data_IF_441170678701
#
_entry.id   IF_441170678701
#
_cell.length_a   1.000
_cell.length_b   1.000
_cell.length_c   1.000
_cell.angle_alpha   90.00
_cell.angle_beta   90.00
_cell.angle_gamma   90.00
#
_symmetry.space_group_name_H-M   'P 1'
#
loop_
_entity.id
_entity.type
_entity.pdbx_description
1 polymer ?
#
# COMPACT_ATOMS: atom_id res chain seq x y z
N UNK A 1 -0.11 -10.35 12.88
CA UNK A 1 -1.58 -10.50 12.56
C UNK A 1 -1.66 -11.47 11.18
N UNK A 2 -2.06 -12.53 10.66
CA UNK A 2 -2.01 -13.01 9.49
C UNK A 2 -2.77 -12.65 8.18
N UNK A 3 -2.03 -11.65 7.31
CA UNK A 3 -2.76 -11.30 6.18
C UNK A 3 -2.39 -11.81 5.40
N UNK A 4 -3.15 -11.64 4.23
CA UNK A 4 -3.61 -12.44 2.56
C UNK A 4 -3.27 -11.61 1.66
N UNK A 5 -3.21 -11.25 0.42
CA UNK A 5 -2.87 -10.63 -0.44
C UNK A 5 -4.45 -10.87 -1.60
N UNK A 6 -5.26 -9.56 -1.31
CA UNK A 6 -6.72 -9.80 -1.98
C UNK A 6 -6.37 -10.74 -3.46
N UNK A 7 -6.89 -11.70 -3.68
CA UNK A 7 -6.99 -12.16 -5.13
C UNK A 7 -8.12 -11.16 -5.93
N UNK A 8 -7.91 -11.20 -7.30
CA UNK A 8 -8.56 -10.73 -8.28
C UNK A 8 -9.51 -10.43 -8.07
N UNK A 9 -10.47 -11.46 -8.14
CA UNK A 9 -11.85 -11.22 -7.89
C UNK A 9 -12.12 -11.32 -6.45
N UNK A 10 -11.86 -10.61 -5.28
CA UNK A 10 -11.96 -10.59 -4.07
C UNK A 10 -11.85 -8.49 -3.75
N UNK A 11 -12.99 -8.29 -3.10
CA UNK A 11 -12.88 -7.00 -2.66
C UNK A 11 -12.77 -6.63 -1.23
N UNK A 12 -12.18 -5.33 -0.63
CA UNK A 12 -11.92 -5.21 0.65
C UNK A 12 -12.99 -5.06 1.10
N UNK A 13 -13.43 -5.39 2.52
CA UNK A 13 -14.13 -5.20 3.87
C UNK A 13 -14.38 -3.48 3.55
N UNK A 14 -15.94 -3.10 3.66
CA UNK A 14 -16.09 -1.57 3.79
C UNK A 14 -15.70 -1.07 5.31
N UNK A 15 -15.19 -0.20 5.03
CA UNK A 15 -15.73 1.48 4.58
C UNK A 15 -14.74 1.55 3.19
N UNK A 16 -13.41 0.81 2.63
CA UNK A 16 -12.49 1.21 1.55
C UNK A 16 -13.60 0.15 0.52
N UNK A 17 -13.33 1.15 -1.01
CA UNK A 17 -13.90 0.53 -2.09
C UNK A 17 -12.61 -0.05 -2.67
N UNK A 18 -13.20 -0.63 -3.86
CA UNK A 18 -11.53 -0.91 -5.17
C UNK A 18 -10.85 -0.23 -4.79
N UNK A 19 -9.25 -0.51 -4.47
CA UNK A 19 -8.21 0.87 -4.27
C UNK A 19 -7.60 0.38 -5.73
N UNK A 20 -7.55 -1.12 -6.29
CA UNK A 20 -6.26 -1.56 -6.97
C UNK A 20 -6.62 -0.61 -8.39
N UNK A 21 -5.41 -0.54 -8.99
CA UNK A 21 -5.24 0.68 -10.38
C UNK A 21 -5.55 1.98 -10.05
N UNK A 22 -5.55 2.53 -8.72
CA UNK A 22 -5.76 3.89 -7.96
C UNK A 22 -4.39 4.28 -8.36
N UNK A 23 -4.33 5.82 -8.98
CA UNK A 23 -2.81 6.27 -8.63
C UNK A 23 -2.81 7.00 -6.91
N UNK A 24 -1.55 6.31 -6.56
CA UNK A 24 -1.33 7.31 -5.44
C UNK A 24 -0.33 8.72 -5.64
N UNK A 25 -1.09 9.61 -4.80
CA UNK A 25 -0.32 11.07 -4.58
C UNK A 25 0.11 10.93 -3.55
N UNK A 26 1.02 12.23 -2.72
CA UNK A 26 1.81 12.20 -1.86
C UNK A 26 0.93 13.42 -1.13
N UNK A 27 1.60 14.18 0.70
CA UNK A 27 0.66 14.61 0.84
C UNK A 27 1.13 16.02 0.44
N UNK A 28 1.84 16.20 -0.79
CA UNK A 28 2.56 17.56 -1.36
C UNK A 28 1.12 17.85 -2.66
N UNK A 29 0.50 16.72 -3.18
CA UNK A 29 -0.03 16.32 -4.58
C UNK A 29 0.73 15.75 -5.26
N UNK A 30 2.19 15.07 -5.38
CA UNK A 30 3.08 14.66 -6.03
C UNK A 30 2.54 13.15 -6.66
N UNK A 31 2.60 12.61 -7.86
CA UNK A 31 2.16 11.32 -8.14
C UNK A 31 3.74 10.38 -7.68
N UNK A 32 2.99 9.17 -6.85
CA UNK A 32 3.91 8.44 -6.46
C UNK A 32 4.13 7.21 -7.38
N UNK A 33 2.80 6.72 -7.59
CA UNK A 33 2.57 5.53 -8.54
C UNK A 33 1.19 4.72 -8.34
N UNK A 34 1.25 3.44 -8.62
CA UNK A 34 0.17 3.19 -8.84
C UNK A 34 0.00 1.80 -7.38
N UNK A 35 -1.43 1.73 -6.91
CA UNK A 35 -2.11 0.51 -6.21
C UNK A 35 -1.76 -0.46 -6.82
N UNK A 36 -1.15 -1.70 -6.85
CA UNK A 36 -1.37 -2.73 -7.20
C UNK A 36 -2.14 -3.87 -6.04
N UNK A 37 -1.61 -4.17 -5.18
CA UNK A 37 -2.22 -5.27 -4.43
C UNK A 37 -2.85 -4.52 -3.24
N UNK A 38 -3.89 -5.01 -2.40
CA UNK A 38 -4.33 -5.13 -1.22
C UNK A 38 -4.27 -6.32 0.17
N UNK A 39 -3.33 -5.89 0.80
CA UNK A 39 -3.65 -6.80 1.95
C UNK A 39 -4.11 -6.34 3.42
N UNK A 40 -5.27 -7.54 3.50
CA UNK A 40 -6.55 -8.09 4.38
C UNK A 40 -6.20 -9.00 5.25
N UNK A 41 -6.56 -9.03 6.51
CA UNK A 41 -6.24 -10.03 7.30
C UNK A 41 -7.48 -11.24 6.79
N UNK A 42 -6.87 -12.39 7.46
CA UNK A 42 -7.77 -13.31 6.84
C UNK A 42 -8.75 -13.73 7.51
N UNK A 43 -9.15 -13.00 8.72
CA UNK A 43 -10.28 -13.40 9.04
C UNK A 43 -11.62 -12.29 9.49
N UNK A 44 -11.12 -10.55 8.71
CA UNK A 44 -11.94 -10.02 9.00
C UNK A 44 -12.13 -9.28 7.10
N UNK A 45 -11.25 -9.64 6.66
CA UNK A 45 -10.84 -8.86 5.35
C UNK A 45 -11.08 -7.64 5.50
N UNK A 46 -10.45 -6.71 6.53
CA UNK A 46 -10.37 -5.40 6.40
C UNK A 46 -8.76 -5.22 6.04
N UNK A 47 -8.89 -4.29 5.49
CA UNK A 47 -7.80 -3.73 4.69
C UNK A 47 -6.43 -2.83 5.68
N UNK A 48 -5.35 -3.40 5.82
CA UNK A 48 -4.33 -3.19 6.49
C UNK A 48 -3.46 -2.34 5.78
N UNK A 49 -2.77 -2.91 4.60
CA UNK A 49 -1.79 -2.33 3.64
C UNK A 49 -2.30 -2.31 1.87
N UNK A 50 -1.81 -0.93 1.80
CA UNK A 50 -1.56 -0.68 0.28
C UNK A 50 -0.53 -1.47 -0.43
N UNK A 51 -0.26 -1.89 -1.63
CA UNK A 51 0.91 -1.64 -2.30
C UNK A 51 1.14 -0.71 -3.39
N UNK A 52 1.88 -0.02 -3.32
CA UNK A 52 2.16 0.67 -3.85
C UNK A 52 3.59 0.93 -4.80
N UNK A 53 3.61 0.45 -6.45
CA UNK A 53 3.91 0.86 -7.35
C UNK A 53 4.85 1.53 -7.98
N UNK A 54 5.94 2.35 -7.70
CA UNK A 54 6.60 3.19 -8.73
C UNK A 54 7.89 2.45 -9.72
N UNK A 55 7.71 3.01 -10.69
CA UNK A 55 8.76 2.88 -12.05
C UNK A 55 10.20 3.30 -11.90
N UNK A 56 10.76 2.39 -11.75
CA UNK A 56 12.46 2.83 -11.66
C UNK A 56 12.90 3.40 -13.27
N UNK A 57 13.90 3.97 -13.16
CA UNK A 57 14.45 5.01 -14.42
C UNK A 57 14.44 4.17 -15.64
N UNK A 58 13.71 5.34 -16.78
CA UNK A 58 13.34 4.72 -17.91
C UNK A 58 12.65 3.64 -17.81
N UNK A 59 11.56 3.50 -16.70
CA UNK A 59 10.32 2.22 -16.35
C UNK A 59 11.07 1.17 -16.24
N UNK A 60 12.50 0.78 -16.53
CA UNK A 60 13.23 -0.15 -15.53
C UNK A 60 13.22 -0.70 -14.21
N UNK A 61 12.43 -1.74 -13.80
CA UNK A 61 12.12 -2.23 -12.59
C UNK A 61 11.12 -1.66 -11.99
N UNK A 62 10.36 -2.27 -11.44
CA UNK A 62 9.30 -2.20 -10.43
C UNK A 62 9.54 -2.41 -9.14
N UNK A 63 9.31 -1.29 -8.11
CA UNK A 63 9.48 -1.18 -6.86
C UNK A 63 8.27 -0.99 -6.02
N UNK A 64 8.21 -2.32 -5.25
CA UNK A 64 7.27 -2.27 -4.55
C UNK A 64 7.05 -1.95 -3.08
N UNK A 65 5.82 -0.75 -2.78
CA UNK A 65 6.38 -0.32 -1.46
C UNK A 65 4.92 -0.45 -0.48
N UNK A 66 4.77 -1.22 0.77
CA UNK A 66 4.04 -1.31 1.76
C UNK A 66 3.31 0.38 2.25
N UNK A 67 2.41 0.58 1.65
CA UNK A 67 1.85 1.81 2.62
C UNK A 67 0.64 1.29 3.66
N UNK A 68 0.76 1.36 5.02
CA UNK A 68 -0.31 1.22 6.05
C UNK A 68 -1.61 2.14 5.57
N UNK A 69 -2.91 1.40 5.97
CA UNK A 69 -4.00 1.56 5.44
C UNK A 69 -4.45 3.30 6.03
N UNK A 70 -3.80 3.28 7.23
CA UNK A 70 -3.59 4.72 8.13
C UNK A 70 -3.26 5.88 6.97
N UNK A 71 -2.06 5.73 6.74
CA UNK A 71 -1.75 6.75 6.03
C UNK A 71 -2.38 7.17 4.48
N UNK A 72 -3.36 6.38 4.48
CA UNK A 72 -4.26 6.96 3.60
C UNK A 72 -5.58 7.98 4.17
N UNK A 73 -5.27 9.42 3.44
CA UNK A 73 -6.39 10.18 4.20
C UNK A 73 -7.17 10.84 3.07
N UNK A 74 -7.64 10.32 1.95
CA UNK A 74 -8.19 10.73 0.96
C UNK A 74 -8.90 9.00 -0.27
N UNK A 75 -9.96 8.62 -0.34
CA UNK A 75 -9.97 8.03 -1.55
C UNK A 75 -11.06 8.96 -2.54
N UNK A 76 -10.53 8.97 -3.56
CA UNK A 76 -11.45 9.51 -5.01
C UNK A 76 -11.80 8.33 -6.20
N UNK A 77 -12.23 8.76 -7.51
CA UNK A 77 -12.36 7.80 -8.40
C UNK A 77 -11.28 7.72 -8.42
N UNK A 78 -10.44 6.34 -8.96
CA UNK A 78 -9.45 6.37 -9.36
C UNK A 78 -8.13 7.04 -8.91
N UNK A 79 -8.18 7.04 -7.58
CA UNK A 79 -6.80 7.80 -6.72
C UNK A 79 -7.50 8.08 -5.19
N UNK A 80 -5.90 8.04 -4.46
CA UNK A 80 -5.59 8.11 -2.94
C UNK A 80 -4.55 8.82 -3.19
N UNK A 81 -4.96 9.44 -1.95
CA UNK A 81 -4.23 10.42 -1.26
C UNK A 81 -3.54 9.77 -0.06
N UNK A 82 -2.19 10.19 0.13
CA UNK A 82 -1.62 9.73 1.30
C UNK A 82 -1.57 11.20 1.85
N UNK A 83 -0.59 10.99 3.09
CA UNK A 83 -1.01 11.77 5.01
C UNK A 83 0.78 12.00 4.80
N UNK A 84 1.51 11.37 4.00
CA UNK A 84 3.49 11.02 4.14
C UNK A 84 3.72 11.76 2.44
N UNK A 85 4.88 12.46 2.70
CA UNK A 85 5.47 12.62 1.01
C UNK A 85 6.07 11.35 0.58
N UNK A 86 6.69 11.56 -0.72
CA UNK A 86 7.19 10.44 -1.49
C UNK A 86 8.55 9.86 -0.98
N UNK A 87 9.47 10.39 -0.44
CA UNK A 87 10.36 10.18 0.56
C UNK A 87 10.18 8.95 1.57
N UNK A 88 8.86 8.95 2.00
CA UNK A 88 8.20 8.21 3.37
C UNK A 88 8.26 6.97 2.91
N UNK A 89 7.40 7.09 1.72
CA UNK A 89 6.88 5.93 1.07
C UNK A 89 8.14 5.26 0.36
N UNK A 90 8.96 5.75 -0.11
CA UNK A 90 10.01 5.16 -0.83
C UNK A 90 11.51 4.68 0.23
N UNK A 91 11.37 5.49 1.33
CA UNK A 91 12.18 5.18 2.25
C UNK A 91 11.40 3.98 3.16
N UNK A 92 10.74 3.39 3.09
CA UNK A 92 10.12 1.84 4.36
C UNK A 92 10.69 0.70 3.67
N UNK A 93 10.77 0.38 4.74
CA UNK A 93 11.17 -1.27 4.29
C UNK A 93 10.75 -2.09 3.19
N UNK A 94 11.33 -2.50 2.08
CA UNK A 94 10.92 -2.82 0.81
C UNK A 94 10.19 -4.43 1.01
N UNK A 95 8.94 -4.41 -0.10
CA UNK A 95 8.67 -6.09 0.25
C UNK A 95 9.49 -6.39 -1.11
N UNK A 96 10.05 -7.58 -0.81
CA UNK A 96 10.73 -8.33 -1.94
C UNK A 96 9.78 -8.89 -2.69
N UNK A 97 8.82 -10.09 -2.53
CA UNK A 97 7.42 -11.13 -2.97
C UNK A 97 6.24 -10.53 -2.76
N UNK A 98 6.02 -9.12 -3.36
CA UNK A 98 4.46 -8.95 -3.51
C UNK A 98 3.25 -10.01 -3.25
N UNK A 99 3.43 -10.62 -4.26
CA UNK A 99 2.38 -11.87 -4.35
C UNK A 99 2.36 -12.69 -3.09
N UNK A 100 3.37 -12.58 -2.12
CA UNK A 100 3.14 -13.27 -0.74
C UNK A 100 2.92 -11.93 0.51
N UNK A 101 2.11 -12.10 0.92
CA UNK A 101 1.46 -10.72 2.04
C UNK A 101 2.88 -10.42 2.76
N UNK A 102 3.09 -9.43 3.68
CA UNK A 102 3.87 -9.53 4.48
C UNK A 102 3.84 -10.40 5.85
N UNK A 103 4.71 -10.51 6.34
CA UNK A 103 4.89 -11.52 7.33
C UNK A 103 4.80 -10.14 8.30
N UNK A 104 4.90 -10.98 10.16
CA UNK A 104 4.85 -9.67 11.30
C UNK A 104 5.80 -8.54 11.19
N UNK A 105 6.87 -9.31 11.40
CA UNK A 105 8.14 -8.83 11.19
C UNK A 105 8.22 -7.37 10.06
N UNK A 106 7.94 -7.61 8.90
CA UNK A 106 7.65 -6.66 8.12
C UNK A 106 6.28 -5.81 7.80
N UNK A 107 5.69 -5.94 8.54
CA UNK A 107 4.36 -5.64 8.90
C UNK A 107 5.03 -4.11 9.89
N UNK A 108 5.50 -5.05 11.27
CA UNK A 108 6.37 -3.83 12.63
C UNK A 108 6.95 -2.93 11.66
N UNK A 109 8.29 -3.39 11.19
CA UNK A 109 9.35 -2.56 10.41
C UNK A 109 8.58 -1.31 9.74
N UNK A 110 7.58 -1.90 8.88
CA UNK A 110 6.45 -0.63 7.62
C UNK A 110 6.39 0.34 8.81
N UNK A 111 5.38 0.24 9.75
CA UNK A 111 4.62 0.78 10.68
C UNK A 111 5.39 1.38 11.62
N UNK A 112 6.49 0.98 11.94
CA UNK A 112 7.56 1.97 12.92
C UNK A 112 7.65 2.74 11.69
N UNK A 113 8.59 2.87 10.60
CA UNK A 113 8.87 4.08 9.70
C UNK A 113 7.88 4.88 9.37
N UNK A 114 6.68 4.37 9.41
CA UNK A 114 5.17 5.23 9.41
C UNK A 114 5.18 6.23 10.67
N UNK A 115 5.43 5.41 11.41
CA UNK A 115 5.57 6.26 13.07
C UNK A 115 3.72 5.60 13.71
N UNK A 116 3.14 4.19 13.19
CA UNK A 116 2.21 4.02 13.61
C UNK A 116 2.50 2.74 14.65
N UNK A 117 3.77 2.99 15.10
CA UNK A 117 4.07 2.14 16.00
C UNK A 117 3.91 0.73 16.04
#
# INVERSE_FOLDING_TARGET
MNLVRLERHQHPRPPHTELRLSRAFDSGGSYVGDVENLYVDYVRRELHFVDVVTSGFLGLGKKHHLVPVEAITDEGLGQITLGVDQQTVEGAPPISNPKAAPDNALQRSVREHYGYG
#
